data_IF_906382182894
#
_entry.id   IF_906382182894
#
_cell.length_a   1.000
_cell.length_b   1.000
_cell.length_c   1.000
_cell.angle_alpha   90.00
_cell.angle_beta   90.00
_cell.angle_gamma   90.00
#
_symmetry.space_group_name_H-M   'P 1'
#
loop_
_entity.id
_entity.type
_entity.pdbx_description
1 polymer ?
#
# COMPACT_ATOMS: atom_id res chain seq x y z
N UNK A 1 -19.15 12.24 -63.54
CA UNK A 1 -20.26 13.56 -62.76
C UNK A 1 -19.40 14.86 -62.67
N UNK A 2 -19.91 15.76 -63.33
CA UNK A 2 -19.97 17.27 -63.15
C UNK A 2 -19.31 17.90 -61.52
N UNK A 3 -18.38 17.87 -60.52
CA UNK A 3 -18.01 18.09 -59.61
C UNK A 3 -18.34 19.72 -60.17
N UNK A 4 -19.43 19.99 -59.49
CA UNK A 4 -20.31 21.35 -59.27
C UNK A 4 -19.05 21.77 -58.40
N UNK A 5 -18.27 23.06 -58.67
CA UNK A 5 -17.69 24.02 -58.11
C UNK A 5 -18.49 24.48 -56.59
N UNK A 6 -18.19 23.56 -56.16
CA UNK A 6 -19.00 23.86 -54.06
C UNK A 6 -17.90 24.67 -54.10
N UNK A 7 -18.39 25.61 -52.78
CA UNK A 7 -17.62 26.60 -51.95
C UNK A 7 -16.89 25.27 -50.69
N UNK A 8 -15.23 25.30 -51.01
CA UNK A 8 -14.58 24.82 -50.02
C UNK A 8 -15.30 24.77 -48.19
N UNK A 9 -16.22 25.62 -47.89
CA UNK A 9 -16.90 25.79 -46.66
C UNK A 9 -18.11 24.60 -46.74
N UNK A 10 -18.72 24.69 -48.15
CA UNK A 10 -20.28 23.66 -47.70
C UNK A 10 -19.19 22.32 -47.98
N UNK A 11 -18.29 22.04 -48.82
CA UNK A 11 -17.81 20.74 -48.80
C UNK A 11 -17.33 20.07 -47.91
N UNK A 12 -16.23 21.34 -46.60
CA UNK A 12 -16.19 20.68 -45.86
C UNK A 12 -17.28 20.64 -44.85
N UNK A 13 -18.50 20.92 -44.72
CA UNK A 13 -19.74 21.05 -43.79
C UNK A 13 -20.40 19.99 -44.33
N UNK A 14 -20.63 19.87 -45.46
CA UNK A 14 -21.55 18.65 -45.82
C UNK A 14 -20.73 17.00 -45.68
N UNK A 15 -18.99 17.25 -45.81
CA UNK A 15 -18.52 15.62 -45.30
C UNK A 15 -18.59 15.74 -43.93
N UNK A 16 -18.79 16.93 -42.99
CA UNK A 16 -18.84 16.66 -41.60
C UNK A 16 -20.33 16.11 -41.03
N UNK A 17 -21.04 16.69 -42.07
CA UNK A 17 -22.78 16.47 -41.82
C UNK A 17 -22.73 14.76 -42.63
N UNK A 18 -22.01 14.69 -42.83
CA UNK A 18 -21.83 13.02 -43.84
C UNK A 18 -21.23 11.80 -42.48
N UNK A 19 -20.45 12.17 -41.83
CA UNK A 19 -19.62 11.28 -41.10
C UNK A 19 -20.48 11.79 -39.19
N UNK A 20 -21.45 12.24 -38.97
CA UNK A 20 -21.99 13.07 -38.13
C UNK A 20 -23.10 11.87 -37.80
N UNK A 21 -23.60 11.22 -36.70
CA UNK A 21 -24.73 10.49 -36.38
C UNK A 21 -25.77 11.35 -36.73
N UNK A 22 -26.20 12.46 -36.23
CA UNK A 22 -27.57 13.41 -36.52
C UNK A 22 -27.11 14.55 -37.47
N UNK A 23 -27.64 15.19 -38.26
CA UNK A 23 -27.09 16.61 -38.29
C UNK A 23 -27.38 17.42 -37.28
N UNK A 24 -27.70 17.76 -36.51
CA UNK A 24 -27.96 18.78 -35.48
C UNK A 24 -26.62 18.73 -34.38
N UNK A 25 -25.56 17.51 -34.42
CA UNK A 25 -24.09 17.75 -34.25
C UNK A 25 -23.14 18.31 -34.64
N UNK A 26 -23.85 19.02 -35.73
CA UNK A 26 -22.54 19.60 -36.48
C UNK A 26 -22.85 20.96 -36.15
N UNK A 27 -21.83 21.78 -36.00
CA UNK A 27 -22.80 23.80 -35.48
C UNK A 27 -22.23 24.53 -36.86
N UNK A 28 -22.56 25.72 -36.49
CA UNK A 28 -21.52 26.83 -36.73
C UNK A 28 -20.58 26.31 -37.40
N UNK A 29 -19.31 27.44 -38.69
CA UNK A 29 -18.10 27.42 -38.65
C UNK A 29 -17.81 28.41 -37.77
N UNK A 30 -16.22 27.61 -36.58
CA UNK A 30 -15.44 28.18 -35.80
C UNK A 30 -14.41 28.49 -36.22
N UNK A 31 -13.94 28.28 -37.58
CA UNK A 31 -12.23 28.98 -37.95
C UNK A 31 -12.23 28.32 -39.54
N UNK A 32 -10.89 28.67 -40.30
CA UNK A 32 -10.67 27.66 -41.24
C UNK A 32 -9.27 28.39 -40.78
N UNK A 33 -8.03 27.20 -41.04
CA UNK A 33 -6.32 27.52 -40.92
C UNK A 33 -5.81 26.80 -41.98
N UNK A 34 -5.37 27.44 -42.62
CA UNK A 34 -4.35 26.73 -43.81
C UNK A 34 -3.55 26.42 -42.95
N UNK A 35 -3.16 24.73 -42.76
CA UNK A 35 -2.22 23.81 -42.68
C UNK A 35 -1.15 23.98 -43.27
N UNK A 36 -0.40 24.15 -44.53
CA UNK A 36 0.52 23.97 -45.52
C UNK A 36 0.21 23.18 -46.76
N UNK A 37 1.10 23.70 -47.79
CA UNK A 37 1.01 22.54 -48.71
C UNK A 37 -0.66 22.74 -49.90
N UNK A 38 -1.26 23.99 -49.72
CA UNK A 38 -2.69 23.67 -50.25
C UNK A 38 -3.62 23.19 -49.52
N UNK A 39 -3.26 22.04 -48.11
CA UNK A 39 -3.46 21.79 -47.28
C UNK A 39 -4.90 22.99 -46.14
N UNK A 40 -6.14 22.78 -46.60
CA UNK A 40 -7.30 23.90 -45.23
C UNK A 40 -7.67 23.11 -44.32
N UNK A 41 -7.92 23.30 -42.96
CA UNK A 41 -8.69 23.01 -41.80
C UNK A 41 -9.82 23.74 -41.56
N UNK A 42 -11.02 23.21 -42.36
CA UNK A 42 -12.58 23.63 -41.54
C UNK A 42 -12.69 23.31 -40.15
N UNK A 43 -12.92 23.96 -39.40
CA UNK A 43 -13.45 23.17 -37.61
C UNK A 43 -14.76 24.19 -37.63
N UNK A 44 -15.83 23.33 -37.23
CA UNK A 44 -17.08 23.37 -36.58
C UNK A 44 -17.58 23.25 -35.47
N UNK A 45 -18.22 23.83 -34.47
CA UNK A 45 -18.70 23.61 -33.07
C UNK A 45 -18.99 21.95 -33.27
N UNK A 46 -18.90 21.56 -32.08
CA UNK A 46 -19.43 20.65 -31.68
C UNK A 46 -20.91 20.45 -30.54
N UNK A 47 -22.19 19.71 -31.22
CA UNK A 47 -22.72 20.06 -30.44
C UNK A 47 -22.97 18.58 -29.86
N UNK A 48 -22.59 17.54 -30.02
CA UNK A 48 -22.84 16.09 -29.35
C UNK A 48 -22.29 16.32 -28.02
N UNK A 49 -23.89 16.12 -27.40
CA UNK A 49 -23.77 15.61 -25.68
C UNK A 49 -22.68 15.05 -25.29
N UNK A 50 -21.53 15.64 -24.24
CA UNK A 50 -20.68 14.89 -23.60
C UNK A 50 -19.52 15.64 -24.26
N UNK A 51 -19.48 15.86 -25.97
CA UNK A 51 -18.51 16.78 -26.44
C UNK A 51 -18.13 18.09 -26.52
N UNK A 52 -18.60 18.66 -25.04
CA UNK A 52 -18.59 20.31 -25.00
C UNK A 52 -16.64 20.72 -25.09
N UNK A 53 -17.09 21.95 -25.85
CA UNK A 53 -15.87 22.15 -26.06
C UNK A 53 -15.19 21.25 -27.60
N UNK A 54 -15.50 20.44 -28.15
CA UNK A 54 -14.23 20.01 -28.94
C UNK A 54 -15.20 20.72 -30.49
N UNK A 55 -14.73 19.90 -31.33
CA UNK A 55 -14.99 20.66 -32.51
C UNK A 55 -14.75 19.45 -34.19
N UNK A 56 -15.41 19.65 -34.73
CA UNK A 56 -15.53 19.21 -35.99
C UNK A 56 -13.92 19.62 -36.97
N UNK A 57 -13.15 18.97 -36.81
CA UNK A 57 -12.20 19.49 -37.97
C UNK A 57 -12.05 18.57 -39.69
N UNK A 58 -12.30 18.67 -40.33
CA UNK A 58 -12.40 18.98 -41.86
C UNK A 58 -10.92 19.27 -42.28
N UNK A 59 -10.49 18.28 -43.08
CA UNK A 59 -8.85 18.71 -43.63
C UNK A 59 -9.22 18.68 -45.33
N UNK A 60 -9.31 19.62 -45.82
CA UNK A 60 -9.51 19.38 -47.68
C UNK A 60 -8.02 19.86 -48.33
N UNK A 61 -7.72 19.48 -49.24
CA UNK A 61 -6.52 19.67 -50.34
C UNK A 61 -7.20 20.43 -51.03
N UNK A 62 -5.93 21.66 -51.25
CA UNK A 62 -6.85 22.37 -53.20
C UNK A 62 -5.52 22.04 -53.75
N UNK A 63 -6.03 21.18 -55.00
CA UNK A 63 -4.92 21.33 -56.37
C UNK A 63 -5.14 22.29 -56.64
N UNK A 64 -3.98 22.88 -57.11
CA UNK A 64 -3.92 24.33 -57.88
C UNK A 64 -3.79 24.49 -59.46
N UNK A 65 -3.00 22.74 -59.87
CA UNK A 65 -3.22 22.78 -61.19
C UNK A 65 -4.65 21.84 -61.70
N UNK A 66 -5.07 21.65 -61.06
CA UNK A 66 -6.15 20.79 -61.43
C UNK A 66 -7.68 21.79 -61.14
N UNK A 67 -7.36 22.76 -59.89
CA UNK A 67 -8.29 24.03 -59.46
C UNK A 67 -9.79 23.08 -58.73
N UNK A 68 -9.19 22.07 -57.89
CA UNK A 68 -10.57 21.02 -57.43
C UNK A 68 -10.19 21.03 -55.89
N UNK A 69 -10.80 21.06 -54.99
CA UNK A 69 -10.38 20.17 -53.56
C UNK A 69 -11.00 18.65 -53.65
N UNK A 70 -10.34 18.00 -52.51
CA UNK A 70 -10.43 17.24 -52.27
C UNK A 70 -10.26 17.01 -50.89
N UNK A 71 -10.79 15.89 -49.95
CA UNK A 71 -11.29 15.48 -48.68
C UNK A 71 -10.28 14.55 -48.09
N UNK A 72 -9.19 14.98 -47.00
CA UNK A 72 -8.33 14.15 -46.56
C UNK A 72 -8.81 13.41 -45.84
N UNK A 73 -9.03 14.22 -44.29
CA UNK A 73 -9.89 13.58 -43.10
C UNK A 73 -11.24 14.35 -42.55
N UNK A 74 -11.79 13.86 -42.05
CA UNK A 74 -13.00 14.13 -40.79
C UNK A 74 -12.90 13.69 -39.84
N UNK A 75 -12.60 14.41 -38.79
CA UNK A 75 -12.26 14.02 -37.36
C UNK A 75 -12.86 14.85 -36.19
N UNK A 76 -12.97 14.12 -34.74
CA UNK A 76 -13.86 15.19 -34.00
C UNK A 76 -12.26 15.25 -32.88
N UNK A 77 -11.87 16.77 -32.28
CA UNK A 77 -10.90 17.04 -32.21
C UNK A 77 -11.34 17.73 -31.10
N UNK A 78 -10.76 17.85 -30.00
CA UNK A 78 -10.13 18.37 -28.24
C UNK A 78 -10.11 19.97 -28.71
N UNK A 79 -10.56 20.51 -28.20
CA UNK A 79 -9.88 22.48 -27.56
C UNK A 79 -9.53 22.23 -26.23
N UNK A 80 -8.74 23.28 -26.15
CA UNK A 80 -8.68 23.84 -24.82
C UNK A 80 -9.88 24.21 -23.78
N UNK A 81 -11.05 24.07 -24.36
CA UNK A 81 -12.23 24.17 -23.64
C UNK A 81 -13.03 22.24 -23.46
N UNK A 82 -12.03 21.62 -24.21
CA UNK A 82 -12.74 20.28 -24.09
C UNK A 82 -12.14 19.87 -22.36
N UNK A 83 -12.82 18.52 -22.40
CA UNK A 83 -13.37 17.59 -21.21
C UNK A 83 -12.36 16.56 -21.44
N UNK A 84 -10.95 16.78 -21.45
CA UNK A 84 -9.87 15.41 -21.73
C UNK A 84 -9.97 14.46 -20.51
N UNK A 85 -9.09 13.16 -21.22
CA UNK A 85 -9.43 12.02 -20.02
C UNK A 85 -7.91 12.57 -19.33
N UNK A 86 -7.50 12.05 -17.84
CA UNK A 86 -6.74 12.21 -17.32
C UNK A 86 -5.16 11.33 -18.45
N UNK A 87 -4.19 11.75 -17.76
CA UNK A 87 -2.99 11.38 -18.23
C UNK A 87 -3.03 9.76 -18.49
N UNK A 88 -3.04 8.55 -19.59
CA UNK A 88 -2.71 7.39 -19.02
C UNK A 88 -1.45 7.43 -18.23
N UNK A 89 -1.65 6.59 -16.97
CA UNK A 89 -0.70 5.98 -16.28
C UNK A 89 -0.39 4.54 -16.37
N UNK A 90 1.15 4.20 -16.52
CA UNK A 90 1.64 2.81 -16.57
C UNK A 90 0.44 2.16 -15.55
N UNK A 91 0.10 0.24 -16.43
CA UNK A 91 -0.33 -0.22 -15.05
C UNK A 91 0.22 -0.81 -13.94
N UNK A 92 1.50 -0.86 -13.72
CA UNK A 92 2.86 -1.05 -12.61
C UNK A 92 2.48 0.25 -11.42
N UNK A 93 1.98 1.25 -11.87
CA UNK A 93 1.88 2.48 -10.92
C UNK A 93 0.64 2.80 -10.78
N UNK A 94 0.00 2.09 -11.30
CA UNK A 94 -1.76 1.90 -11.00
C UNK A 94 -1.79 0.39 -9.52
N UNK A 95 -0.95 0.03 -9.05
CA UNK A 95 -1.05 -0.98 -8.55
C UNK A 95 -0.83 -0.72 -6.91
N UNK A 96 -2.04 -1.03 -6.45
CA UNK A 96 -1.92 -0.86 -4.96
C UNK A 96 -1.59 -2.04 -4.53
N UNK A 97 -0.87 -2.17 -2.96
CA UNK A 97 -0.23 -3.67 -2.09
C UNK A 97 -1.09 -4.22 -2.34
N UNK A 98 -2.48 -4.15 -2.05
CA UNK A 98 -3.98 -5.16 -1.92
C UNK A 98 -4.31 -5.80 -3.13
N UNK A 99 -3.54 -5.30 -4.33
CA UNK A 99 -3.92 -6.12 -5.96
C UNK A 99 -2.94 -6.95 -5.81
N UNK A 100 -1.77 -6.90 -5.39
CA UNK A 100 -1.00 -8.34 -5.06
C UNK A 100 -1.10 -9.36 -4.48
N UNK A 101 -1.21 -10.37 -5.50
CA UNK A 101 -1.04 -11.56 -4.26
C UNK A 101 -0.11 -12.45 -3.96
N UNK A 102 0.52 -13.76 -3.10
CA UNK A 102 1.17 -14.30 -2.35
C UNK A 102 2.29 -14.92 -4.05
N UNK A 103 1.22 -15.15 -4.85
CA UNK A 103 1.93 -15.74 -5.80
C UNK A 103 2.64 -14.46 -6.64
N UNK A 104 2.45 -12.90 -7.03
CA UNK A 104 3.22 -12.16 -7.56
C UNK A 104 4.12 -12.11 -7.22
N UNK A 105 5.21 -12.12 -8.80
CA UNK A 105 6.35 -11.50 -8.75
C UNK A 105 7.04 -10.44 -9.47
N UNK A 106 7.06 -9.20 -8.66
CA UNK A 106 6.89 -7.84 -9.55
C UNK A 106 8.31 -7.59 -9.91
N UNK A 107 9.40 -7.85 -8.85
CA UNK A 107 11.17 -7.90 -8.98
C UNK A 107 10.98 -6.43 -7.92
N UNK A 108 12.11 -5.61 -8.19
CA UNK A 108 12.94 -4.64 -7.73
C UNK A 108 13.43 -3.67 -8.63
N UNK A 109 13.53 -2.64 -8.77
CA UNK A 109 14.32 -1.81 -9.60
C UNK A 109 15.97 -1.83 -9.23
N UNK A 110 16.75 -2.13 -9.89
CA UNK A 110 18.23 -1.97 -9.86
C UNK A 110 18.20 -1.00 -9.03
N UNK A 111 18.10 0.69 -9.62
CA UNK A 111 18.13 1.52 -8.93
C UNK A 111 16.52 2.47 -8.11
N UNK A 112 16.03 1.69 -7.72
CA UNK A 112 14.64 1.69 -6.52
C UNK A 112 15.83 2.82 -5.53
N UNK A 113 15.22 4.15 -5.05
CA UNK A 113 15.43 5.00 -4.20
C UNK A 113 15.12 4.72 -2.54
N UNK A 114 14.22 3.56 -3.11
CA UNK A 114 14.25 3.21 -1.29
C UNK A 114 15.40 2.45 -0.73
N UNK A 115 16.34 2.01 -1.95
CA UNK A 115 17.18 1.33 -1.26
C UNK A 115 18.45 1.91 -1.28
N UNK A 116 19.67 1.29 -0.56
CA UNK A 116 21.11 2.15 -0.37
C UNK A 116 21.55 0.73 -0.08
N UNK A 117 22.90 0.69 -0.62
CA UNK A 117 23.88 -0.41 -0.40
C UNK A 117 24.37 -0.99 1.48
N UNK A 118 24.07 -2.14 1.61
CA UNK A 118 24.47 -2.21 3.08
C UNK A 118 25.69 -1.91 3.66
N UNK A 119 25.93 -2.38 4.93
CA UNK A 119 26.78 -1.87 5.28
C UNK A 119 28.12 -3.09 5.55
N UNK A 120 29.25 -2.64 4.68
CA UNK A 120 30.18 -3.69 4.42
C UNK A 120 31.31 -3.48 5.41
N UNK A 121 31.98 -4.21 6.21
CA UNK A 121 33.07 -3.85 6.73
C UNK A 121 34.33 -3.90 6.42
N UNK A 122 35.37 -2.68 6.28
CA UNK A 122 36.20 -2.63 5.46
C UNK A 122 37.21 -3.36 6.46
N UNK A 123 37.67 -4.69 5.84
CA UNK A 123 38.74 -4.83 6.68
C UNK A 123 40.13 -4.44 6.50
N UNK A 124 40.74 -4.43 6.91
CA UNK A 124 41.88 -3.32 7.28
C UNK A 124 43.06 -4.57 6.77
N UNK A 125 42.97 -4.49 5.57
CA UNK A 125 43.84 -5.39 4.54
C UNK A 125 45.53 -5.86 5.69
N UNK A 126 45.64 -6.61 6.59
CA UNK A 126 46.97 -7.10 6.85
C UNK A 126 47.62 -7.53 5.87
N UNK A 127 48.16 -6.86 4.92
CA UNK A 127 49.18 -7.29 3.88
C UNK A 127 50.10 -8.14 3.97
N UNK A 128 49.47 -9.86 3.67
CA UNK A 128 50.57 -11.21 3.92
C UNK A 128 50.88 -11.14 2.25
N UNK A 129 51.63 -10.56 1.90
CA UNK A 129 52.35 -11.06 0.72
C UNK A 129 52.73 -12.15 0.23
N UNK A 130 52.04 -13.27 0.45
CA UNK A 130 52.05 -14.84 -0.65
C UNK A 130 52.59 -14.56 -2.03
N UNK A 131 54.00 -14.94 -2.15
CA UNK A 131 55.10 -14.99 -3.47
C UNK A 131 54.13 -15.90 -4.17
N UNK A 132 53.64 -15.82 -5.15
CA UNK A 132 53.32 -16.65 -6.51
C UNK A 132 54.49 -16.44 -7.24
N UNK A 133 54.90 -17.39 -7.54
CA UNK A 133 56.08 -18.04 -8.65
C UNK A 133 55.18 -18.60 -9.60
N UNK A 134 55.18 -17.36 -10.65
CA UNK A 134 54.77 -17.87 -12.02
C UNK A 134 55.72 -18.63 -12.82
N UNK A 135 55.97 -19.53 -13.74
CA UNK A 135 56.71 -19.70 -14.86
C UNK A 135 56.78 -19.17 -15.57
N UNK A 136 57.54 -18.43 -16.82
CA UNK A 136 57.46 -17.32 -17.57
C UNK A 136 57.44 -18.41 -19.11
N UNK A 137 57.37 -17.68 -20.25
CA UNK A 137 56.96 -18.39 -21.80
C UNK A 137 55.86 -17.75 -22.56
N UNK A 138 55.57 -17.18 -23.71
CA UNK A 138 55.67 -16.56 -24.68
C UNK A 138 55.04 -16.56 -25.54
N UNK A 139 54.59 -15.08 -25.74
CA UNK A 139 54.29 -14.40 -27.36
C UNK A 139 54.70 -12.84 -27.57
N UNK A 140 55.41 -12.52 -28.46
CA UNK A 140 55.36 -10.96 -28.96
C UNK A 140 54.22 -10.48 -29.99
N UNK A 141 53.74 -9.28 -28.94
CA UNK A 141 53.67 -8.22 -29.76
C UNK A 141 52.39 -7.78 -31.47
N UNK A 142 52.24 -7.02 -31.04
CA UNK A 142 51.70 -6.22 -32.28
C UNK A 142 49.62 -5.69 -32.25
N UNK A 143 48.86 -4.99 -32.14
CA UNK A 143 49.55 -3.68 -32.52
C UNK A 143 48.69 -2.94 -32.26
N UNK A 144 48.18 -1.43 -31.89
CA UNK A 144 47.57 -0.32 -32.23
C UNK A 144 46.26 -0.20 -30.92
N UNK A 145 46.28 1.10 -30.38
CA UNK A 145 46.18 2.61 -30.17
C UNK A 145 44.44 2.34 -30.56
N UNK A 146 43.52 3.38 -29.44
CA UNK A 146 43.96 4.48 -28.65
C UNK A 146 42.99 4.95 -27.87
N UNK A 147 42.78 6.05 -27.24
CA UNK A 147 42.36 7.48 -26.69
C UNK A 147 41.22 7.27 -25.87
N UNK A 148 40.58 7.39 -24.83
CA UNK A 148 40.95 8.11 -23.68
C UNK A 148 40.19 9.42 -24.53
N UNK A 149 39.65 9.73 -23.19
CA UNK A 149 38.95 11.61 -22.54
C UNK A 149 37.24 11.13 -22.12
N UNK A 150 37.25 11.49 -20.72
CA UNK A 150 37.36 12.69 -19.95
C UNK A 150 36.48 12.67 -19.70
N UNK A 151 35.64 12.64 -18.60
CA UNK A 151 34.45 13.08 -17.90
C UNK A 151 34.19 14.87 -17.82
N UNK A 152 33.17 15.53 -17.85
CA UNK A 152 33.18 16.96 -17.44
C UNK A 152 32.71 16.70 -16.04
N UNK A 153 33.45 17.15 -15.00
CA UNK A 153 32.98 17.96 -13.63
C UNK A 153 31.93 19.64 -14.48
N UNK A 154 31.27 19.49 -13.82
CA UNK A 154 30.07 20.66 -13.81
C UNK A 154 29.49 20.94 -12.12
N UNK A 155 29.84 21.96 -11.25
CA UNK A 155 29.32 22.14 -10.35
C UNK A 155 28.13 22.98 -9.84
N UNK A 156 27.60 22.96 -8.71
CA UNK A 156 26.87 24.41 -8.60
C UNK A 156 25.48 23.96 -8.55
N UNK A 157 25.15 24.55 -6.83
CA UNK A 157 24.11 25.36 -6.00
C UNK A 157 22.55 25.53 -6.51
N UNK A 158 21.50 25.21 -5.32
CA UNK A 158 20.71 25.68 -5.15
C UNK A 158 20.43 25.16 -3.43
N UNK A 159 20.50 25.72 -2.60
CA UNK A 159 19.70 25.23 -1.53
C UNK A 159 18.13 25.89 -1.74
N UNK A 160 17.08 25.59 -1.70
CA UNK A 160 15.98 25.34 -0.92
C UNK A 160 15.30 25.23 0.09
N UNK A 161 15.29 26.11 1.18
CA UNK A 161 14.32 25.93 2.33
C UNK A 161 12.83 25.78 1.87
N UNK A 162 12.65 24.51 3.07
CA UNK A 162 11.12 24.33 2.94
C UNK A 162 10.41 24.26 4.19
N UNK A 163 10.10 25.24 4.53
CA UNK A 163 9.08 25.20 6.05
C UNK A 163 8.68 23.72 6.84
N UNK A 164 9.36 23.71 7.63
CA UNK A 164 8.97 23.02 8.84
C UNK A 164 8.20 23.24 9.76
N UNK A 165 6.85 22.72 9.46
CA UNK A 165 5.61 22.74 10.57
C UNK A 165 6.01 22.01 12.28
N UNK A 166 6.34 23.30 13.10
CA UNK A 166 6.76 23.01 14.44
C UNK A 166 5.71 22.20 15.21
N UNK A 167 5.73 21.29 15.95
CA UNK A 167 4.24 20.61 16.72
C UNK A 167 4.84 20.94 17.74
N UNK A 168 3.71 21.85 18.73
CA UNK A 168 3.55 22.69 19.98
C UNK A 168 3.16 21.55 20.87
N UNK A 169 3.64 20.75 21.64
CA UNK A 169 3.64 20.26 22.65
C UNK A 169 2.69 21.50 23.91
N UNK A 170 1.97 21.04 24.80
CA UNK A 170 0.60 22.05 25.23
C UNK A 170 1.36 21.99 26.54
N UNK A 171 1.14 23.05 27.11
CA UNK A 171 1.53 23.40 28.46
C UNK A 171 1.09 22.24 29.44
N UNK A 172 2.59 22.62 30.59
CA UNK A 172 2.15 21.82 31.98
C UNK A 172 2.58 23.53 33.36
N UNK A 173 1.45 23.48 34.03
CA UNK A 173 1.58 24.64 34.71
C UNK A 173 2.88 24.52 35.87
N UNK A 174 3.56 25.99 35.97
CA UNK A 174 4.87 26.44 36.74
C UNK A 174 4.72 25.98 38.43
N UNK A 175 5.87 25.62 38.74
CA UNK A 175 5.95 25.31 39.92
C UNK A 175 7.52 26.67 40.06
N UNK A 176 7.41 27.24 40.47
CA UNK A 176 8.69 28.34 41.34
C UNK A 176 9.81 27.53 42.25
N UNK A 177 11.04 27.07 41.63
CA UNK A 177 11.68 27.65 42.62
C UNK A 177 13.10 28.10 41.66
N UNK A 178 13.46 29.26 42.67
CA UNK A 178 14.79 30.03 42.17
C UNK A 178 15.95 29.34 42.50
N UNK A 179 16.80 28.81 41.62
CA UNK A 179 18.53 28.72 41.77
C UNK A 179 19.56 29.02 40.26
N UNK A 180 19.92 30.20 40.57
CA UNK A 180 21.33 30.85 39.92
C UNK A 180 21.48 30.88 38.44
N UNK A 181 21.89 31.31 37.71
CA UNK A 181 22.46 31.85 36.96
C UNK A 181 23.93 31.05 36.83
N UNK A 182 24.10 30.11 36.42
CA UNK A 182 25.56 29.68 36.24
C UNK A 182 25.58 29.56 34.71
N UNK A 183 26.08 30.48 34.03
CA UNK A 183 26.98 30.21 32.41
C UNK A 183 27.17 28.79 32.04
N UNK A 184 26.10 27.84 31.76
CA UNK A 184 26.77 26.35 31.33
C UNK A 184 27.15 26.65 30.09
N UNK A 185 28.36 26.34 29.59
CA UNK A 185 28.49 26.61 28.24
C UNK A 185 28.21 25.07 27.63
N UNK A 186 26.95 25.66 26.92
CA UNK A 186 26.77 25.00 26.04
C UNK A 186 27.26 24.74 24.85
N UNK A 187 28.42 24.15 24.83
CA UNK A 187 29.26 23.13 24.01
C UNK A 187 28.75 22.00 23.67
N UNK A 188 27.47 21.71 22.26
CA UNK A 188 26.90 20.62 21.88
C UNK A 188 28.64 19.64 21.18
N UNK A 189 29.30 18.56 22.01
CA UNK A 189 30.28 17.67 21.63
C UNK A 189 30.31 17.49 20.49
N UNK A 190 31.18 18.24 19.88
CA UNK A 190 31.60 17.76 18.57
C UNK A 190 32.65 17.03 18.78
N UNK A 191 32.42 15.80 18.73
CA UNK A 191 32.91 14.57 18.84
C UNK A 191 32.77 13.69 19.53
N UNK A 192 31.21 12.88 19.18
CA UNK A 192 31.13 11.60 19.72
C UNK A 192 31.90 10.59 18.56
N UNK A 193 33.07 10.64 18.97
CA UNK A 193 33.66 9.41 17.99
C UNK A 193 32.96 7.62 18.40
N UNK A 194 31.79 7.36 17.86
CA UNK A 194 31.12 6.34 18.03
C UNK A 194 32.37 4.71 17.90
N UNK A 195 32.12 4.39 18.89
CA UNK A 195 33.35 2.90 18.95
C UNK A 195 32.79 2.55 17.84
N UNK A 196 34.01 1.45 17.41
CA UNK A 196 33.99 0.27 16.42
C UNK A 196 32.53 -0.70 16.97
N UNK A 197 32.91 -1.23 18.49
CA UNK A 197 31.98 -1.60 19.28
C UNK A 197 30.17 -1.20 19.19
N UNK A 198 30.37 -0.17 19.47
CA UNK A 198 28.93 0.83 18.94
C UNK A 198 28.70 0.68 17.63
N UNK A 199 29.35 0.72 16.30
CA UNK A 199 28.94 0.20 14.99
C UNK A 199 28.73 -0.93 15.15
N UNK A 200 29.55 -1.93 15.68
CA UNK A 200 29.12 -3.01 14.94
C UNK A 200 27.85 -3.80 15.95
N UNK A 201 27.71 -3.03 16.83
CA UNK A 201 26.36 -3.78 18.04
C UNK A 201 25.10 -3.10 16.94
N UNK A 202 25.18 -1.76 16.62
CA UNK A 202 24.13 -1.03 15.40
C UNK A 202 24.29 -1.94 13.95
N UNK A 203 24.92 -2.37 13.66
CA UNK A 203 24.97 -3.23 12.14
C UNK A 203 24.15 -4.36 12.21
N UNK A 204 24.70 -5.22 13.60
CA UNK A 204 24.05 -6.18 13.30
C UNK A 204 22.20 -6.10 14.54
N UNK A 205 22.45 -4.94 15.44
CA UNK A 205 20.82 -4.78 16.31
C UNK A 205 19.65 -4.31 14.51
N UNK A 206 20.08 -3.57 13.97
CA UNK A 206 19.62 -3.11 12.40
C UNK A 206 19.58 -4.18 11.24
N UNK A 207 20.26 -5.42 11.24
CA UNK A 207 21.08 -6.27 10.05
C UNK A 207 21.29 -5.61 9.28
N UNK A 208 22.22 -4.35 9.69
CA UNK A 208 23.21 -3.62 7.61
C UNK A 208 23.43 -4.41 7.42
N UNK A 209 23.89 -5.58 7.45
CA UNK A 209 24.79 -6.21 6.73
C UNK A 209 23.98 -7.17 5.38
N UNK A 210 23.11 -6.69 4.84
CA UNK A 210 22.31 -7.30 4.11
C UNK A 210 23.30 -6.54 2.99
N UNK A 211 22.42 -6.95 1.64
CA UNK A 211 23.21 -6.50 0.28
C UNK A 211 22.36 -5.23 0.17
N UNK A 212 21.07 -4.81 0.21
CA UNK A 212 20.31 -3.38 -0.11
C UNK A 212 19.75 -3.47 1.54
N UNK A 213 19.82 -2.43 2.13
CA UNK A 213 18.68 -1.76 2.99
C UNK A 213 18.10 -0.50 2.88
N UNK A 214 16.98 -0.53 3.98
CA UNK A 214 15.95 0.72 3.31
C UNK A 214 16.65 2.09 3.61
N UNK A 215 16.55 2.93 2.67
CA UNK A 215 16.76 4.34 3.16
C UNK A 215 15.87 4.82 4.25
N UNK A 216 16.52 6.08 5.24
CA UNK A 216 15.65 6.65 6.06
C UNK A 216 14.56 7.60 5.50
N UNK A 217 14.40 7.82 4.40
CA UNK A 217 13.47 8.22 4.05
C UNK A 217 12.29 7.13 3.71
N UNK A 218 12.77 6.01 3.55
CA UNK A 218 11.92 5.19 2.92
C UNK A 218 10.96 4.51 4.05
N UNK A 219 12.02 4.64 5.26
CA UNK A 219 11.94 3.91 6.82
C UNK A 219 10.32 5.03 7.17
N UNK A 220 11.21 6.26 6.83
CA UNK A 220 9.97 7.31 7.41
C UNK A 220 8.71 7.22 6.73
N UNK A 221 8.73 6.71 5.38
CA UNK A 221 7.64 6.97 4.82
C UNK A 221 6.94 5.37 5.57
N UNK A 222 7.35 4.16 5.45
CA UNK A 222 6.58 3.28 5.70
C UNK A 222 6.16 3.28 7.31
N UNK A 223 6.66 3.71 8.26
CA UNK A 223 6.45 4.27 9.74
C UNK A 223 4.98 4.97 9.20
N UNK A 224 4.67 6.16 8.76
CA UNK A 224 3.96 7.09 8.10
C UNK A 224 2.57 6.45 7.93
N UNK A 225 3.11 5.43 6.63
CA UNK A 225 2.06 4.65 5.66
C UNK A 225 1.12 3.73 6.87
N UNK A 226 2.02 2.93 7.67
CA UNK A 226 1.42 2.14 8.85
C UNK A 226 0.60 2.73 9.77
N UNK A 227 1.08 3.92 10.36
CA UNK A 227 0.67 4.20 11.58
C UNK A 227 -1.01 5.48 10.82
N UNK A 228 -0.64 5.58 9.48
CA UNK A 228 -1.80 6.06 9.08
C UNK A 228 -2.90 5.42 8.50
N UNK A 229 -2.52 3.73 8.51
CA UNK A 229 -3.44 2.72 8.09
C UNK A 229 -4.16 2.31 8.84
N UNK A 230 -4.82 1.15 8.34
CA UNK A 230 -6.06 0.57 9.09
C UNK A 230 -6.01 -0.14 10.53
N UNK A 231 -4.19 -0.33 10.45
CA UNK A 231 -3.82 -0.77 11.71
C UNK A 231 -3.06 0.31 12.66
N UNK A 232 -3.32 1.64 12.38
CA UNK A 232 -3.06 2.77 13.39
C UNK A 232 -4.38 3.10 14.58
N UNK A 233 -3.71 4.23 15.20
CA UNK A 233 -4.80 4.29 16.09
C UNK A 233 -5.96 5.26 15.85
N UNK A 234 -6.41 5.42 14.45
CA UNK A 234 -7.50 6.23 13.76
C UNK A 234 -8.09 5.29 13.28
N UNK A 235 -8.30 4.01 13.42
CA UNK A 235 -8.57 2.49 12.54
C UNK A 235 -10.44 2.44 13.24
N UNK A 236 -11.26 2.23 12.76
CA UNK A 236 -12.74 1.86 13.23
C UNK A 236 -12.38 0.82 14.52
N UNK A 237 -11.47 -0.42 14.71
CA UNK A 237 -10.87 -0.99 15.61
C UNK A 237 -10.83 -0.72 16.95
N UNK A 238 -9.68 0.30 16.71
CA UNK A 238 -9.23 1.63 18.11
C UNK A 238 -10.21 1.84 18.91
N UNK A 239 -11.19 2.04 17.91
CA UNK A 239 -12.45 3.07 18.78
C UNK A 239 -13.89 1.79 19.34
N UNK A 240 -13.58 0.54 19.10
CA UNK A 240 -14.30 -0.67 19.56
C UNK A 240 -13.26 -1.09 20.74
N UNK A 241 -12.19 -1.13 20.87
CA UNK A 241 -11.41 -1.86 21.70
C UNK A 241 -11.47 -0.84 23.07
N UNK A 242 -12.38 -0.14 23.48
CA UNK A 242 -12.81 0.28 25.11
C UNK A 242 -11.60 1.35 26.13
N UNK A 243 -10.69 1.40 24.90
CA UNK A 243 -9.75 2.25 25.14
C UNK A 243 -8.27 1.05 25.80
N UNK A 244 -8.62 0.09 25.51
CA UNK A 244 -7.01 -0.78 25.45
C UNK A 244 -6.57 -0.77 24.33
N UNK A 245 -5.08 -0.53 24.53
CA UNK A 245 -4.15 -0.41 22.86
C UNK A 245 -3.55 -1.39 23.39
N UNK A 246 -2.68 -1.56 21.95
CA UNK A 246 -1.52 -2.67 22.03
C UNK A 246 -0.40 -2.94 22.75
N UNK A 247 -0.36 -1.68 23.29
CA UNK A 247 1.07 -1.04 24.29
C UNK A 247 0.55 -2.49 24.99
N UNK A 248 -0.22 -2.42 25.82
CA UNK A 248 -0.95 -2.96 27.29
C UNK A 248 -1.09 -4.59 26.80
N UNK A 249 -1.32 -5.24 25.37
CA UNK A 249 -1.90 -6.28 25.06
C UNK A 249 -1.01 -7.46 24.93
N UNK A 250 -1.16 -8.48 25.55
CA UNK A 250 -0.52 -9.48 26.13
C UNK A 250 -0.04 -10.29 24.92
N UNK A 251 -0.77 -10.30 23.84
CA UNK A 251 -0.30 -10.88 22.61
C UNK A 251 0.07 -9.57 21.54
N UNK A 252 1.00 -8.57 22.07
CA UNK A 252 1.62 -8.28 21.34
C UNK A 252 3.46 -8.80 21.41
N UNK A 253 3.59 -8.53 20.40
CA UNK A 253 5.29 -8.95 20.15
C UNK A 253 5.83 -7.76 19.36
N UNK A 254 6.96 -7.41 20.41
CA UNK A 254 7.89 -5.84 19.92
C UNK A 254 8.69 -6.03 18.95
N UNK A 255 8.86 -5.43 18.13
CA UNK A 255 9.43 -5.25 16.74
C UNK A 255 11.00 -4.44 17.41
N UNK A 256 12.14 -5.58 16.72
CA UNK A 256 13.32 -4.85 17.13
C UNK A 256 13.72 -3.91 16.32
N UNK A 257 14.69 -2.88 16.88
CA UNK A 257 15.48 -1.55 16.47
C UNK A 257 14.19 -0.47 16.44
N UNK A 258 14.12 0.52 15.38
CA UNK A 258 13.39 2.46 15.81
C UNK A 258 12.32 2.21 15.92
N UNK A 259 11.63 1.11 15.00
CA UNK A 259 10.27 0.79 14.42
C UNK A 259 9.76 0.35 15.40
N UNK A 260 10.26 -0.77 16.45
CA UNK A 260 10.25 -1.12 17.75
C UNK A 260 9.39 -0.17 18.84
N UNK A 261 9.55 0.96 18.64
CA UNK A 261 8.96 2.38 19.27
C UNK A 261 7.79 2.23 19.53
N UNK A 262 7.30 2.12 17.99
CA UNK A 262 6.04 2.85 17.77
C UNK A 262 5.19 1.61 17.36
N UNK A 263 5.95 0.44 16.90
CA UNK A 263 5.58 -0.81 16.15
C UNK A 263 5.33 -2.02 16.93
N UNK A 264 4.16 -2.99 16.56
CA UNK A 264 4.60 -4.10 16.96
C UNK A 264 3.77 -5.55 16.02
N UNK A 265 3.71 -6.57 16.35
CA UNK A 265 3.29 -7.69 15.70
C UNK A 265 2.27 -8.12 16.17
N UNK A 266 0.81 -8.16 16.00
CA UNK A 266 -0.33 -8.70 16.62
C UNK A 266 0.12 -10.53 16.63
N UNK A 267 0.21 -11.11 17.86
CA UNK A 267 -0.27 -12.78 17.13
C UNK A 267 -1.22 -13.41 18.17
N UNK A 268 -2.60 -12.79 17.94
CA UNK A 268 -3.43 -13.66 18.66
C UNK A 268 -4.33 -13.70 16.96
N UNK A 269 -4.49 -14.98 17.40
CA UNK A 269 -5.51 -15.87 16.21
C UNK A 269 -6.56 -15.42 15.79
N UNK A 270 -7.49 -14.90 16.94
CA UNK A 270 -8.93 -14.69 16.53
C UNK A 270 -9.18 -12.93 16.27
N UNK A 271 -7.76 -12.17 16.17
CA UNK A 271 -7.97 -10.61 15.93
C UNK A 271 -8.00 -10.54 14.11
N UNK A 272 -8.79 -9.57 13.79
CA UNK A 272 -8.49 -9.82 12.22
C UNK A 272 -6.74 -8.94 11.75
N UNK A 273 -5.89 -8.28 12.75
CA UNK A 273 -4.54 -7.99 13.14
C UNK A 273 -3.72 -9.34 13.18
N UNK A 274 -4.16 -10.56 13.56
CA UNK A 274 -2.89 -12.13 13.79
C UNK A 274 -2.09 -11.47 12.14
N UNK A 275 -0.95 -11.55 12.27
CA UNK A 275 0.19 -11.61 11.60
C UNK A 275 0.60 -9.81 10.98
N UNK A 276 0.04 -9.28 11.18
CA UNK A 276 -0.18 -7.67 10.70
C UNK A 276 0.72 -6.79 12.05
N UNK A 277 1.55 -5.68 11.28
CA UNK A 277 2.36 -4.92 12.19
C UNK A 277 1.06 -3.72 11.89
N UNK A 278 0.86 -3.42 14.07
CA UNK A 278 0.29 -2.59 14.52
C UNK A 278 0.93 -1.56 15.47
N UNK A 279 0.37 -0.43 15.39
CA UNK A 279 0.70 0.65 16.35
C UNK A 279 0.76 0.21 17.45
N UNK A 280 1.44 0.87 18.45
CA UNK A 280 1.44 1.10 19.99
C UNK A 280 -0.15 1.04 20.66
N UNK A 281 -0.45 2.37 20.20
CA UNK A 281 -1.93 3.02 20.46
C UNK A 281 -3.23 2.14 19.42
N UNK A 282 -3.15 1.33 18.55
CA UNK A 282 -4.01 0.61 18.47
C UNK A 282 -4.81 -0.10 19.16
N UNK A 283 -5.93 -0.42 19.17
CA UNK A 283 -6.67 -0.89 19.60
C UNK A 283 -7.62 -2.18 19.10
N UNK A 284 -7.85 -3.63 19.46
CA UNK A 284 -8.57 -4.17 18.71
C UNK A 284 -10.05 -4.94 19.67
N UNK A 285 -10.61 -5.87 18.85
CA UNK A 285 -12.09 -6.14 20.12
C UNK A 285 -11.25 -7.36 20.85
N UNK A 286 -10.18 -7.84 20.46
CA UNK A 286 -9.45 -8.94 21.28
C UNK A 286 -8.37 -8.91 21.41
N UNK A 287 -8.69 -7.48 22.24
CA UNK A 287 -7.32 -7.75 23.28
C UNK A 287 -6.75 -8.38 24.65
N UNK A 288 -6.21 -8.73 25.01
CA UNK A 288 -6.11 -9.72 26.17
C UNK A 288 -6.52 -9.55 27.51
N UNK A 289 -7.08 -8.39 27.36
CA UNK A 289 -7.93 -7.84 28.84
C UNK A 289 -9.45 -7.45 28.41
N UNK A 290 -10.02 -7.96 27.22
CA UNK A 290 -11.06 -7.95 26.81
C UNK A 290 -11.85 -8.99 27.28
N UNK A 291 -13.04 -8.76 27.91
CA UNK A 291 -13.92 -10.28 28.86
C UNK A 291 -14.69 -10.56 27.38
N UNK A 292 -14.71 -12.32 27.65
CA UNK A 292 -15.58 -12.52 26.57
C UNK A 292 -16.99 -12.12 26.80
N UNK A 293 -17.24 -12.07 25.44
CA UNK A 293 -19.12 -11.89 25.66
C UNK A 293 -20.24 -12.96 26.42
N UNK A 294 -21.01 -12.47 27.13
CA UNK A 294 -21.69 -13.59 27.76
C UNK A 294 -22.26 -14.21 26.71
N UNK A 295 -22.40 -15.67 26.56
CA UNK A 295 -23.04 -16.20 25.49
C UNK A 295 -24.66 -16.06 25.74
N UNK A 296 -25.23 -15.72 24.18
CA UNK A 296 -26.26 -15.34 24.29
C UNK A 296 -27.18 -17.07 24.67
N UNK A 297 -28.21 -17.02 25.60
CA UNK A 297 -28.52 -18.91 25.78
C UNK A 297 -29.54 -18.29 24.54
N UNK A 298 -28.87 -19.45 23.67
CA UNK A 298 -30.28 -19.57 22.29
C UNK A 298 -31.87 -19.65 22.89
N UNK A 299 -32.39 -20.58 23.52
CA UNK A 299 -32.88 -20.96 24.28
C UNK A 299 -33.28 -20.48 25.76
N UNK A 300 -33.62 -19.29 26.32
CA UNK A 300 -34.36 -18.83 27.74
C UNK A 300 -34.66 -20.19 28.48
N UNK A 301 -34.21 -21.04 29.08
CA UNK A 301 -34.65 -21.70 30.25
C UNK A 301 -35.62 -21.40 31.21
N UNK A 302 -37.40 -21.39 30.56
CA UNK A 302 -38.35 -21.30 31.61
C UNK A 302 -37.49 -21.48 32.62
N UNK A 303 -37.45 -21.67 33.96
CA UNK A 303 -37.10 -22.03 35.44
C UNK A 303 -38.14 -23.60 35.62
N UNK A 304 -37.52 -24.28 35.78
CA UNK A 304 -38.08 -25.94 35.86
C UNK A 304 -38.96 -25.83 36.18
N UNK A 305 -40.41 -26.07 35.74
CA UNK A 305 -41.78 -26.18 36.68
C UNK A 305 -41.52 -27.51 36.90
N UNK A 306 -41.37 -27.95 38.20
CA UNK A 306 -42.22 -29.11 38.82
C UNK A 306 -43.30 -29.29 39.40
N UNK A 307 -44.08 -30.51 38.11
CA UNK A 307 -45.77 -30.48 38.49
C UNK A 307 -45.67 -31.58 39.85
N UNK A 308 -45.72 -31.33 41.08
CA UNK A 308 -45.18 -32.07 42.26
C UNK A 308 -46.77 -32.89 42.18
N UNK A 309 -47.95 -32.66 41.65
CA UNK A 309 -49.38 -33.12 41.75
C UNK A 309 -49.77 -33.92 40.62
N UNK A 310 -48.94 -34.34 39.74
CA UNK A 310 -49.12 -34.93 38.34
C UNK A 310 -48.24 -36.70 38.91
N UNK A 311 -48.86 -37.58 39.17
CA UNK A 311 -48.52 -38.87 39.19
C UNK A 311 -48.35 -39.44 37.95
N UNK A 312 -47.31 -39.46 37.21
CA UNK A 312 -46.95 -40.58 35.72
C UNK A 312 -47.21 -41.92 36.55
N UNK A 313 -48.25 -42.76 36.63
CA UNK A 313 -48.31 -44.14 36.81
C UNK A 313 -47.98 -45.17 35.32
N UNK A 314 -46.56 -45.14 35.68
CA UNK A 314 -45.46 -46.04 34.66
C UNK A 314 -46.25 -47.72 35.06
N UNK A 315 -46.77 -48.20 34.01
CA UNK A 315 -47.49 -49.77 33.87
C UNK A 315 -45.80 -50.30 33.72
N UNK A 316 -45.64 -50.86 35.08
CA UNK A 316 -44.63 -51.93 35.36
C UNK A 316 -44.92 -53.11 34.17
N UNK A 317 -44.01 -53.62 33.46
CA UNK A 317 -44.30 -54.74 32.63
C UNK A 317 -44.32 -56.00 34.51
N UNK A 318 -45.05 -56.97 33.63
CA UNK A 318 -44.93 -58.26 35.19
C UNK A 318 -43.78 -58.67 35.31
N UNK A 319 -43.09 -58.56 36.61
CA UNK A 319 -42.03 -58.96 36.76
C UNK A 319 -41.83 -60.65 36.40
N UNK A 320 -40.60 -60.93 35.54
CA UNK A 320 -40.21 -62.35 34.78
C UNK A 320 -39.49 -62.62 35.87
N UNK A 321 -40.76 -63.78 36.42
CA UNK A 321 -39.99 -64.58 37.65
C UNK A 321 -39.12 -65.74 37.62
N UNK A 322 -38.24 -65.46 37.55
CA UNK A 322 -37.07 -65.89 37.54
C UNK A 322 -36.88 -67.05 38.78
N UNK A 323 -36.70 -68.29 38.95
CA UNK A 323 -37.33 -69.28 39.80
C UNK A 323 -35.75 -69.42 40.31
N UNK A 324 -34.74 -69.93 39.95
CA UNK A 324 -33.60 -68.78 40.75
C UNK A 324 -33.37 -67.66 42.43
N UNK A 325 -34.06 -66.54 41.54
CA UNK A 325 -34.39 -65.04 42.13
C UNK A 325 -35.42 -65.93 43.77
N UNK A 326 -36.43 -66.88 43.11
CA UNK A 326 -37.54 -67.25 44.07
C UNK A 326 -36.68 -68.30 44.93
N UNK A 327 -35.72 -69.13 44.82
CA UNK A 327 -35.13 -69.87 45.20
C UNK A 327 -34.08 -69.03 46.42
N UNK A 328 -33.41 -68.41 45.95
CA UNK A 328 -32.73 -67.18 46.64
C UNK A 328 -33.55 -66.49 47.77
N UNK A 329 -34.80 -65.80 47.33
CA UNK A 329 -35.69 -65.10 48.08
C UNK A 329 -36.44 -66.14 49.12
N UNK A 330 -36.40 -67.46 49.02
CA UNK A 330 -36.81 -68.53 49.51
C UNK A 330 -35.73 -69.27 51.15
N UNK A 331 -34.84 -69.28 49.91
CA UNK A 331 -33.04 -69.69 51.30
C UNK A 331 -33.14 -68.55 52.21
N UNK A 332 -33.37 -67.35 51.63
CA UNK A 332 -32.81 -65.96 52.52
C UNK A 332 -34.02 -65.88 54.18
N UNK A 333 -35.47 -66.36 53.32
CA UNK A 333 -36.69 -66.10 54.16
C UNK A 333 -36.27 -67.72 55.38
N UNK A 334 -35.46 -68.52 55.12
CA UNK A 334 -35.31 -69.99 56.27
C UNK A 334 -34.52 -69.49 56.70
N UNK A 335 -33.26 -68.76 56.30
CA UNK A 335 -32.74 -68.50 57.30
C UNK A 335 -32.07 -67.32 58.44
N UNK A 336 -33.65 -66.89 57.96
CA UNK A 336 -33.90 -65.93 59.10
C UNK A 336 -34.81 -66.56 60.49
N UNK A 337 -34.95 -67.94 60.62
CA UNK A 337 -35.46 -68.35 61.94
C UNK A 337 -35.20 -69.27 62.41
N UNK A 338 -33.72 -69.06 62.70
CA UNK A 338 -32.75 -69.58 63.65
C UNK A 338 -32.43 -68.71 64.79
N UNK A 339 -33.30 -68.01 65.47
CA UNK A 339 -32.91 -67.76 67.10
C UNK A 339 -33.78 -66.59 67.76
#
# INVERSE_FOLDING_TARGET
>A
MVQEDLDPEELARRVALSVAADSDEVGGLVGRTLIGDGVWDYRFASAIKGYEGWQWSVTLYRDEDADTWTVDESSLVPTDAALQPPAWVPWKDRLLPSDLSVTDAMGTEPDDPRLTAGYKPVQASHQNSQVQQNPEDDNPADDEEGQQESSPLVGDGSDQETDGVVFRLADRPSGEKDVHEQESNDQIPLGAQTSSDDLDEAVDRFALTRRHVMTAEARTATAKRWYEGQHGPKSLSTRTAKGKACETCGFMIPLAGDLGTMFGVCANRWSPDDGRVVSLDHGCGEHSEIEPQEESHLWVQSQPAYDDLHIDVVRQKPREERPEVELMEQMQSEDGSED
#
